data_IF_414478696107
#
_entry.id   IF_414478696107
#
_cell.length_a   1.000
_cell.length_b   1.000
_cell.length_c   1.000
_cell.angle_alpha   90.00
_cell.angle_beta   90.00
_cell.angle_gamma   90.00
#
_symmetry.space_group_name_H-M   'P 1'
#
loop_
_entity.id
_entity.type
_entity.pdbx_description
1 polymer ?
#
# COMPACT_ATOMS: atom_id res chain seq x y z
N UNK A 1 13.72 4.31 -2.01
CA UNK A 1 13.11 4.20 -3.39
C UNK A 1 13.78 2.98 -3.81
N UNK A 2 13.62 2.24 -4.55
CA UNK A 2 13.91 1.01 -5.14
C UNK A 2 14.61 1.84 -6.23
N UNK A 3 15.34 0.77 -7.37
CA UNK A 3 15.94 1.06 -8.36
C UNK A 3 14.45 1.76 -9.93
N UNK A 4 14.87 2.57 -10.72
CA UNK A 4 14.48 3.03 -11.89
C UNK A 4 13.40 1.91 -12.96
N UNK A 5 14.04 0.98 -12.73
CA UNK A 5 13.98 -0.21 -13.62
C UNK A 5 13.02 -1.15 -12.79
N UNK A 6 13.37 -1.04 -11.13
CA UNK A 6 12.30 -2.42 -10.54
C UNK A 6 10.82 -1.63 -10.27
N UNK A 7 10.60 -0.37 -10.54
CA UNK A 7 9.78 0.78 -10.28
C UNK A 7 9.13 0.56 -11.81
N UNK A 8 9.76 0.57 -13.09
CA UNK A 8 8.67 0.46 -14.44
C UNK A 8 8.41 -0.72 -14.15
N UNK A 9 9.27 -1.98 -14.08
CA UNK A 9 8.81 -3.05 -14.41
C UNK A 9 7.08 -3.33 -13.08
N UNK A 10 7.46 -2.84 -11.79
CA UNK A 10 6.43 -2.78 -10.72
C UNK A 10 4.96 -2.04 -11.24
N UNK A 11 5.36 -1.01 -11.91
CA UNK A 11 4.31 -0.44 -13.00
C UNK A 11 3.67 -1.21 -14.45
N UNK A 12 4.32 -2.64 -14.58
CA UNK A 12 3.60 -3.38 -15.94
C UNK A 12 2.56 -3.93 -15.29
N UNK A 13 2.14 -4.29 -14.14
CA UNK A 13 1.05 -4.81 -13.68
C UNK A 13 0.82 -5.86 -14.19
N UNK A 14 1.91 -6.91 -14.26
CA UNK A 14 1.88 -8.18 -14.18
C UNK A 14 1.34 -8.91 -13.35
N UNK A 15 1.30 -10.46 -14.06
CA UNK A 15 0.04 -11.41 -12.96
C UNK A 15 0.91 -11.77 -12.04
N UNK A 16 0.29 -12.04 -10.72
CA UNK A 16 0.91 -12.45 -9.37
C UNK A 16 1.50 -14.11 -10.21
N UNK A 17 2.36 -14.27 -8.83
CA UNK A 17 2.04 -16.44 -9.29
C UNK A 17 1.33 -17.07 -9.04
N UNK A 18 1.28 -18.14 -9.49
CA UNK A 18 0.36 -19.13 -9.26
C UNK A 18 -0.30 -19.26 -7.74
N UNK A 19 -1.33 -19.36 -8.01
CA UNK A 19 -1.82 -19.49 -6.43
C UNK A 19 -2.19 -18.04 -5.39
N UNK A 20 -1.44 -16.87 -6.18
CA UNK A 20 -0.65 -15.71 -5.05
C UNK A 20 -2.35 -14.48 -5.74
N UNK A 21 -2.35 -13.66 -5.14
CA UNK A 21 -2.51 -12.11 -5.77
C UNK A 21 -1.54 -10.96 -5.32
N UNK A 22 -1.55 -10.30 -5.82
CA UNK A 22 -0.96 -9.20 -5.36
C UNK A 22 -1.79 -7.95 -4.98
N UNK A 23 -1.08 -7.07 -3.93
CA UNK A 23 -1.38 -6.25 -3.54
C UNK A 23 -0.17 -4.66 -3.68
N UNK A 24 -0.63 -3.92 -4.76
CA UNK A 24 -0.44 -2.42 -4.54
C UNK A 24 -0.95 -1.74 -3.07
N UNK A 25 -0.09 -1.08 -2.31
CA UNK A 25 -0.37 -0.05 -1.57
C UNK A 25 0.05 1.27 -1.66
N UNK A 26 -0.13 1.94 -2.02
CA UNK A 26 -0.13 3.48 -2.42
C UNK A 26 -0.31 5.05 -1.22
N UNK A 27 0.34 5.75 -1.66
CA UNK A 27 -0.05 7.00 -1.17
C UNK A 27 0.04 8.05 -2.18
N UNK A 28 -0.96 8.55 -2.97
CA UNK A 28 -1.08 9.84 -3.93
C UNK A 28 -1.11 11.18 -3.54
N UNK A 29 -0.55 12.31 -4.09
CA UNK A 29 -0.61 13.43 -3.08
C UNK A 29 0.42 13.50 -1.97
N UNK A 30 0.33 14.83 -1.45
CA UNK A 30 1.36 16.03 -0.86
C UNK A 30 0.69 15.93 0.50
N UNK A 31 -0.55 15.91 0.41
CA UNK A 31 -0.81 16.15 2.18
C UNK A 31 -0.54 15.27 2.98
N UNK A 32 -0.48 15.69 4.57
CA UNK A 32 0.56 15.18 5.29
C UNK A 32 2.14 14.91 4.95
N UNK A 33 2.79 16.15 4.22
CA UNK A 33 3.83 15.69 3.42
C UNK A 33 5.20 15.28 4.67
N UNK A 34 5.15 15.72 5.65
CA UNK A 34 6.12 15.72 6.66
C UNK A 34 6.29 14.36 7.25
N UNK A 35 4.35 13.70 7.16
CA UNK A 35 4.31 12.76 7.95
C UNK A 35 4.32 11.39 7.05
N UNK A 36 5.16 10.15 7.62
CA UNK A 36 5.47 9.07 7.19
C UNK A 36 4.60 8.17 8.43
N UNK A 37 4.10 6.85 7.43
CA UNK A 37 3.06 6.17 8.01
C UNK A 37 3.48 4.63 7.74
N UNK A 38 3.31 3.59 8.64
CA UNK A 38 3.91 2.59 8.84
C UNK A 38 2.51 1.66 7.92
N UNK A 39 2.81 0.46 7.30
CA UNK A 39 1.72 -0.28 6.41
C UNK A 39 2.19 -1.63 7.09
N UNK A 40 0.95 -2.53 7.17
CA UNK A 40 1.25 -3.89 7.44
C UNK A 40 -0.18 -4.63 6.51
N UNK A 41 0.61 -5.79 6.07
CA UNK A 41 -0.10 -6.53 5.30
C UNK A 41 -0.21 -8.37 6.77
N UNK A 42 -1.42 -8.61 7.32
CA UNK A 42 -1.34 -9.93 7.62
C UNK A 42 -0.39 -9.48 9.39
N UNK A 43 -0.42 -7.92 9.57
CA UNK A 43 0.97 -8.00 10.92
C UNK A 43 1.94 -7.78 10.59
N UNK A 44 2.91 -8.68 8.70
CA UNK A 44 3.72 -8.52 8.51
C UNK A 44 3.86 -6.85 7.75
N UNK A 45 4.62 -6.46 8.29
CA UNK A 45 5.58 -5.09 7.93
C UNK A 45 5.96 -5.28 6.42
N UNK A 46 5.40 -4.10 5.50
CA UNK A 46 5.60 -3.63 3.83
C UNK A 46 6.60 -2.81 4.30
N UNK A 47 6.48 -1.93 4.97
CA UNK A 47 7.59 -0.39 4.82
C UNK A 47 6.78 0.32 5.47
N UNK A 48 7.35 1.63 5.64
CA UNK A 48 6.95 3.24 6.30
C UNK A 48 7.05 4.21 5.14
N UNK A 49 5.70 4.26 4.75
CA UNK A 49 5.28 5.26 3.47
C UNK A 49 5.05 6.43 3.74
N UNK A 50 5.60 7.53 2.56
CA UNK A 50 6.12 8.85 2.31
C UNK A 50 5.07 9.25 1.28
N UNK A 51 4.64 10.55 1.19
CA UNK A 51 4.09 10.83 0.05
C UNK A 51 4.35 10.58 -1.31
N UNK A 52 3.88 10.19 -2.70
CA UNK A 52 3.85 9.52 -3.81
C UNK A 52 4.83 8.31 -3.88
N UNK A 53 4.63 7.34 -3.07
CA UNK A 53 5.07 6.13 -3.39
C UNK A 53 3.94 4.86 -3.12
N UNK A 54 4.97 3.96 -3.57
CA UNK A 54 3.42 2.45 -3.70
C UNK A 54 4.81 1.76 -3.45
N UNK A 55 3.93 0.25 -2.48
CA UNK A 55 4.54 -0.72 -2.51
C UNK A 55 3.66 -1.84 -3.34
N UNK A 56 4.79 -2.80 -3.30
CA UNK A 56 3.81 -4.15 -4.02
C UNK A 56 4.57 -5.32 -3.26
N UNK A 57 3.45 -6.31 -2.86
CA UNK A 57 3.33 -7.44 -1.75
C UNK A 57 2.58 -8.84 -2.86
N UNK A 58 2.89 -9.90 -2.57
CA UNK A 58 2.43 -10.77 -2.92
C UNK A 58 1.82 -11.90 -1.90
N UNK A 59 0.80 -12.12 -1.90
CA UNK A 59 -0.07 -12.65 -1.00
C UNK A 59 -0.93 -14.16 -1.24
N UNK A 60 -1.10 -14.77 -0.47
CA UNK A 60 -2.62 -15.89 -0.86
C UNK A 60 -3.33 -15.78 -1.64
N UNK A 61 -3.80 -16.29 -2.41
CA UNK A 61 -4.88 -15.87 -3.67
C UNK A 61 -6.14 -16.59 -2.50
N UNK A 62 -7.55 -16.10 -2.93
CA UNK A 62 -8.75 -16.82 -2.51
C UNK A 62 -8.89 -17.11 -0.73
N UNK A 63 -8.59 -16.11 -0.15
CA UNK A 63 -8.44 -15.74 1.41
C UNK A 63 -8.31 -14.41 1.31
N UNK A 64 -8.68 -14.16 2.94
CA UNK A 64 -8.64 -12.55 3.40
C UNK A 64 -7.53 -12.43 3.52
N UNK A 65 -7.22 -11.20 3.55
CA UNK A 65 -5.94 -10.23 3.79
C UNK A 65 -6.33 -9.06 4.18
N UNK A 66 -5.75 -8.56 5.96
CA UNK A 66 -5.81 -7.15 6.47
C UNK A 66 -4.84 -6.13 5.85
N UNK A 67 -4.87 -5.19 5.22
CA UNK A 67 -3.83 -4.05 5.03
C UNK A 67 -4.21 -2.94 6.18
N UNK A 68 -3.82 -2.57 6.93
CA UNK A 68 -3.56 -1.47 8.14
C UNK A 68 -2.41 -0.62 7.87
N UNK A 69 -2.84 0.40 8.80
CA UNK A 69 -1.84 1.49 8.72
C UNK A 69 -1.43 2.17 9.92
N UNK A 70 -0.59 3.04 10.16
CA UNK A 70 -0.32 3.67 11.28
C UNK A 70 -0.98 5.13 11.42
N UNK A 71 -1.80 5.32 12.43
CA UNK A 71 -2.84 6.17 12.65
C UNK A 71 -2.75 6.86 14.14
N UNK A 72 -3.29 7.58 14.53
CA UNK A 72 -3.95 7.90 15.95
C UNK A 72 -5.61 8.06 16.00
N UNK A 73 -6.24 7.65 15.18
CA UNK A 73 -6.94 7.16 14.86
C UNK A 73 -7.43 5.31 15.36
N UNK A 74 -8.28 5.53 15.73
CA UNK A 74 -8.85 3.35 16.26
C UNK A 74 -9.14 2.92 15.01
N UNK A 75 -8.71 1.57 15.16
CA UNK A 75 -8.15 0.62 14.01
C UNK A 75 -8.09 1.09 12.62
N UNK A 76 -7.23 1.31 11.98
CA UNK A 76 -7.30 1.74 10.57
C UNK A 76 -6.56 0.63 9.63
N UNK A 77 -7.77 -0.93 9.34
CA UNK A 77 -7.81 -1.79 9.03
C UNK A 77 -8.29 -1.72 7.64
N UNK A 78 -8.14 -2.60 7.07
CA UNK A 78 -8.97 -2.89 5.46
C UNK A 78 -9.01 -4.54 5.29
N UNK A 79 -9.62 -4.97 5.60
CA UNK A 79 -9.68 -6.53 4.85
C UNK A 79 -10.27 -6.77 3.91
N UNK A 80 -9.84 -7.54 2.92
CA UNK A 80 -9.76 -7.68 1.55
C UNK A 80 -9.73 -9.06 1.21
N UNK A 81 -10.88 -9.64 0.44
CA UNK A 81 -10.92 -11.02 0.17
C UNK A 81 -10.29 -11.00 -1.74
N UNK A 82 -9.24 -11.71 -1.44
CA UNK A 82 -8.09 -11.64 -2.92
C UNK A 82 -8.50 -12.42 -3.71
N UNK A 83 -8.87 -12.62 -5.04
CA UNK A 83 -8.54 -14.48 -5.98
C UNK A 83 -7.28 -14.43 -6.50
N UNK A 84 -6.55 -15.28 -6.90
CA UNK A 84 -5.60 -15.65 -7.16
C UNK A 84 -5.63 -15.20 -9.03
N UNK A 85 -4.43 -14.91 -9.16
CA UNK A 85 -3.89 -14.02 -10.33
C UNK A 85 -4.67 -12.71 -10.90
N UNK A 86 -4.81 -12.00 -9.06
CA UNK A 86 -5.73 -11.04 -9.50
C UNK A 86 -4.98 -9.76 -8.65
N UNK A 87 -4.77 -8.35 -9.22
CA UNK A 87 -3.55 -6.91 -8.70
C UNK A 87 -5.13 -6.54 -7.75
N UNK A 88 -5.09 -5.87 -6.94
CA UNK A 88 -5.77 -5.52 -5.93
C UNK A 88 -4.69 -3.99 -5.13
N UNK A 89 -5.52 -2.98 -6.03
CA UNK A 89 -5.27 -1.60 -4.97
C UNK A 89 -5.90 -1.25 -4.39
N UNK A 90 -4.65 -0.38 -2.99
CA UNK A 90 -4.97 -0.48 -1.84
C UNK A 90 -4.61 1.15 -1.54
N UNK A 91 -5.40 2.36 -1.63
CA UNK A 91 -4.59 4.13 -1.55
C UNK A 91 -4.78 3.82 -0.04
N UNK A 92 -3.63 4.43 0.78
CA UNK A 92 -3.35 5.14 2.02
C UNK A 92 -3.65 6.48 1.68
N UNK A 93 -4.78 7.17 2.37
CA UNK A 93 -5.04 8.48 2.68
C UNK A 93 -4.97 9.07 3.85
N UNK A 94 -4.27 10.15 4.42
CA UNK A 94 -3.65 11.06 5.50
C UNK A 94 -5.44 11.80 6.28
N UNK A 95 -5.61 11.45 7.05
CA UNK A 95 -6.92 12.16 7.65
C UNK A 95 -6.40 13.56 8.82
N UNK A 96 -6.95 14.85 9.11
CA UNK A 96 -6.83 15.73 9.68
C UNK A 96 -6.57 14.91 10.64
N UNK A 97 -5.17 15.05 11.40
CA UNK A 97 -5.28 14.39 12.86
C UNK A 97 -5.25 15.74 14.18
N UNK A 98 -5.17 15.40 15.34
CA UNK A 98 -4.96 16.36 16.50
C UNK A 98 -4.05 16.87 16.79
N UNK A 99 -2.94 15.49 16.62
CA UNK A 99 -1.35 16.33 17.25
C UNK A 99 -0.37 15.55 15.94
N UNK A 100 -0.62 13.90 15.60
CA UNK A 100 0.92 13.63 14.47
C UNK A 100 -0.17 13.17 13.27
N UNK A 101 -1.11 13.51 13.13
CA UNK A 101 -1.98 13.27 11.62
C UNK A 101 -2.14 11.87 11.28
N UNK A 102 -3.91 11.57 11.39
CA UNK A 102 -4.36 10.06 11.07
C UNK A 102 -4.07 9.80 9.62
N UNK A 103 -3.99 8.73 9.41
CA UNK A 103 -4.21 7.71 8.10
C UNK A 103 -5.20 7.03 8.03
N UNK A 104 -5.41 6.69 6.80
CA UNK A 104 -6.81 5.26 6.85
C UNK A 104 -5.81 4.89 5.43
N UNK A 105 -6.65 3.27 5.03
CA UNK A 105 -6.97 2.50 3.76
C UNK A 105 -8.02 2.43 3.26
N UNK A 106 -8.11 2.74 1.54
CA UNK A 106 -9.46 1.92 1.25
C UNK A 106 -8.40 1.56 0.07
N UNK A 107 -9.39 -0.16 -0.52
CA UNK A 107 -9.88 -0.75 -2.29
C UNK A 107 -10.11 0.17 -2.48
N UNK A 108 -9.19 0.51 -3.74
CA UNK A 108 -9.91 1.32 -4.73
C UNK A 108 -10.14 0.06 -6.23
N UNK A 109 -10.88 1.22 -7.70
CA UNK A 109 -10.84 0.07 -8.76
C UNK A 109 -8.82 -0.23 -9.38
N UNK A 110 -9.43 -0.95 -9.94
CA UNK A 110 -7.60 -1.03 -11.03
C UNK A 110 -7.50 -0.41 -12.01
N UNK A 111 -8.75 0.34 -12.74
CA UNK A 111 -8.35 1.27 -13.37
C UNK A 111 -7.70 2.43 -12.27
N UNK A 112 -8.52 3.22 -11.30
CA UNK A 112 -7.78 4.51 -10.11
C UNK A 112 -6.67 4.24 -9.78
N UNK A 113 -6.66 2.63 -9.39
CA UNK A 113 -4.90 2.65 -8.86
C UNK A 113 -3.74 2.67 -9.71
N UNK A 114 -4.14 1.48 -11.28
CA UNK A 114 -3.01 1.81 -12.17
C UNK A 114 -2.78 3.39 -12.78
N UNK A 115 -4.00 4.12 -12.72
CA UNK A 115 -3.77 5.71 -13.37
C UNK A 115 -2.30 6.28 -12.28
N UNK A 116 -2.91 6.28 -10.84
CA UNK A 116 -2.66 7.07 -9.80
C UNK A 116 -0.67 6.52 -9.64
N UNK A 117 -0.70 5.36 -9.65
CA UNK A 117 0.23 4.49 -9.39
C UNK A 117 1.33 4.79 -10.63
N UNK A 118 1.03 5.16 -11.71
CA UNK A 118 1.90 5.23 -12.82
C UNK A 118 2.76 6.83 -12.42
N UNK A 119 2.28 7.86 -11.76
CA UNK A 119 2.83 8.80 -11.14
C UNK A 119 4.07 8.63 -10.52
N UNK A 120 3.83 7.31 -9.49
CA UNK A 120 4.45 7.21 -8.33
C UNK A 120 5.75 6.60 -8.23
N UNK A 121 6.49 6.51 -7.23
CA UNK A 121 7.78 5.79 -7.00
C UNK A 121 8.32 4.12 -6.01
N UNK A 122 7.98 3.40 -7.29
CA UNK A 122 8.39 2.10 -5.77
C UNK A 122 9.30 2.59 -4.64
N UNK A 123 8.91 2.47 -3.40
CA UNK A 123 9.74 2.29 -2.25
C UNK A 123 10.12 0.75 -1.98
N UNK A 124 11.06 1.28 -1.25
CA UNK A 124 11.78 0.14 -0.58
C UNK A 124 11.29 -0.58 0.56
N UNK A 125 10.98 -1.99 0.21
CA UNK A 125 10.04 -2.23 1.59
C UNK A 125 11.34 -2.92 2.75
N UNK A 126 10.54 -2.00 3.81
CA UNK A 126 11.41 -1.84 4.83
C UNK A 126 11.19 -1.98 6.79
N UNK A 127 11.63 -1.79 7.55
CA UNK A 127 11.35 -1.84 8.79
C UNK A 127 9.97 -0.73 9.08
N UNK A 128 9.17 -1.14 9.84
CA UNK A 128 8.38 -0.30 10.42
C UNK A 128 8.57 0.12 11.78
N UNK A 129 8.46 1.07 12.54
CA UNK A 129 8.41 1.83 13.64
C UNK A 129 8.44 0.39 14.74
N UNK A 130 9.56 0.00 15.55
CA UNK A 130 9.30 -0.65 16.83
C UNK A 130 7.87 -0.33 17.35
N UNK A 131 7.02 -0.79 17.57
CA UNK A 131 6.03 -0.26 18.48
C UNK A 131 6.47 -0.65 19.68
#
# INVERSE_FOLDING_TARGET
>A
MESKDASSAAKRFGPPSEGNAQIYVFRSGSFGGALKKDIWINGECIGESAPNVFFVKEVKGDVEHKVSTESEFSPNDLVIKVKSGVNYFVRQFMKMGLLVGGAGVELVSEEDGKKEIAGLELAKSGNCSKK
#
